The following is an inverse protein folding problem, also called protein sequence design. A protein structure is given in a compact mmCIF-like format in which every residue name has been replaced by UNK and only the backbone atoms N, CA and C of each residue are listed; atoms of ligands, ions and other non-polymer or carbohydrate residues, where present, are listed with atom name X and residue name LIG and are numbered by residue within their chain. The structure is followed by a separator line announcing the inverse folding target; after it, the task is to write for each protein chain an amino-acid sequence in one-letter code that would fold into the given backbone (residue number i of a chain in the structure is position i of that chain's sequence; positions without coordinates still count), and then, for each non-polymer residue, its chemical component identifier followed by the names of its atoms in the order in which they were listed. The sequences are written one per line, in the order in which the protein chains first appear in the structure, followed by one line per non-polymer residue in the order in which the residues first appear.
data_IF_586846188644
#
_entry.id   IF_586846188644
#
_cell.length_a   1.000
_cell.length_b   1.000
_cell.length_c   1.000
_cell.angle_alpha   90.00
_cell.angle_beta   90.00
_cell.angle_gamma   90.00
#
_symmetry.space_group_name_H-M   'P 1'
#
loop_
_entity.id
_entity.type
_entity.pdbx_description
1 polymer ?
#
# COMPACT_ATOMS: atom_id res chain seq x y z
N UNK A 1 11.21 -23.49 4.79
CA UNK A 1 10.86 -21.77 4.30
C UNK A 1 9.90 -21.88 4.58
N UNK A 2 8.69 -22.12 5.82
CA UNK A 2 7.08 -21.30 5.73
C UNK A 2 6.94 -20.20 6.34
N UNK A 3 7.85 -19.73 7.24
CA UNK A 3 7.63 -18.35 8.24
C UNK A 3 7.90 -17.49 7.65
N UNK A 4 8.71 -17.28 6.68
CA UNK A 4 9.01 -16.13 5.69
C UNK A 4 7.27 -15.80 4.71
N UNK A 5 6.74 -16.55 4.30
CA UNK A 5 6.10 -16.62 3.28
C UNK A 5 4.61 -16.38 4.26
N UNK A 6 4.83 -16.33 5.47
CA UNK A 6 3.14 -16.09 5.95
C UNK A 6 3.31 -15.06 7.11
N UNK A 7 4.58 -14.44 7.24
CA UNK A 7 4.49 -13.65 8.38
C UNK A 7 4.31 -14.10 10.12
N UNK A 8 4.65 -15.70 10.06
CA UNK A 8 4.42 -16.15 11.77
C UNK A 8 5.75 -15.83 12.06
N UNK A 9 6.12 -15.84 13.17
CA UNK A 9 7.07 -16.83 13.70
C UNK A 9 7.33 -18.04 13.86
N UNK A 10 8.53 -18.88 13.76
CA UNK A 10 8.92 -20.12 13.48
C UNK A 10 8.24 -20.81 14.98
N UNK A 11 8.16 -20.28 15.86
CA UNK A 11 7.87 -20.78 17.36
C UNK A 11 6.72 -20.65 17.39
N UNK A 12 5.58 -20.09 16.59
CA UNK A 12 4.60 -20.62 16.91
C UNK A 12 4.12 -21.58 15.79
N UNK A 13 4.28 -21.52 14.89
CA UNK A 13 4.29 -23.13 13.87
C UNK A 13 4.64 -24.29 14.41
N UNK A 14 5.65 -24.58 15.23
CA UNK A 14 6.23 -25.44 15.98
C UNK A 14 5.03 -25.72 16.98
N UNK A 15 4.44 -24.95 17.99
CA UNK A 15 3.83 -25.18 19.08
C UNK A 15 2.25 -25.57 18.50
N UNK A 16 1.81 -24.79 17.77
CA UNK A 16 0.54 -25.31 17.10
C UNK A 16 0.73 -26.79 16.20
N UNK A 17 1.76 -26.77 15.76
CA UNK A 17 1.88 -28.55 15.45
C UNK A 17 2.42 -29.48 16.12
N UNK A 18 2.95 -29.41 17.38
CA UNK A 18 3.36 -30.37 18.55
C UNK A 18 4.97 -30.63 17.78
N UNK A 19 5.45 -30.59 16.93
CA UNK A 19 6.67 -30.52 16.05
C UNK A 19 7.91 -30.38 17.35
N UNK A 20 8.39 -32.05 17.62
CA UNK A 20 9.55 -32.13 18.57
C UNK A 20 10.63 -31.93 18.17
N UNK A 21 10.80 -31.59 16.83
CA UNK A 21 12.42 -31.54 16.65
C UNK A 21 11.92 -30.38 15.10
N UNK A 22 12.27 -28.77 15.09
CA UNK A 22 12.08 -28.43 13.60
C UNK A 22 13.22 -28.34 12.83
N UNK A 23 14.06 -29.64 12.09
CA UNK A 23 14.78 -29.89 11.49
C UNK A 23 14.65 -31.25 10.42
N UNK A 24 13.32 -31.78 11.10
CA UNK A 24 12.63 -33.19 10.38
C UNK A 24 11.33 -32.80 10.20
N UNK A 25 11.52 -32.65 8.95
CA UNK A 25 9.91 -32.46 8.23
C UNK A 25 9.98 -34.15 7.38
N UNK A 26 9.06 -34.76 7.62
CA UNK A 26 8.69 -36.00 6.61
C UNK A 26 7.67 -35.69 5.10
N UNK A 27 8.17 -35.68 4.39
CA UNK A 27 7.63 -35.83 3.24
C UNK A 27 6.30 -36.19 2.88
N UNK A 28 4.95 -34.97 2.94
CA UNK A 28 3.71 -35.32 2.84
C UNK A 28 2.79 -35.06 4.81
N UNK A 29 3.31 -34.35 5.27
CA UNK A 29 2.89 -33.98 6.72
C UNK A 29 2.02 -32.74 5.91
N UNK A 30 1.06 -32.57 6.04
CA UNK A 30 0.06 -31.55 6.11
C UNK A 30 -0.03 -30.38 7.24
N UNK A 31 0.63 -29.17 7.44
CA UNK A 31 0.97 -28.53 8.51
C UNK A 31 -0.55 -27.46 8.89
N UNK A 32 -1.02 -27.06 9.81
CA UNK A 32 -1.82 -26.40 10.22
C UNK A 32 -1.14 -25.15 10.61
N UNK A 33 -1.72 -24.41 9.89
CA UNK A 33 -1.23 -22.81 9.98
C UNK A 33 -2.09 -21.97 11.23
N UNK A 34 -1.82 -21.75 12.19
CA UNK A 34 -2.73 -20.97 12.92
C UNK A 34 -2.87 -19.71 12.65
N UNK A 35 -4.07 -19.23 12.94
CA UNK A 35 -4.25 -17.23 12.20
C UNK A 35 -3.06 -16.41 12.97
N UNK A 36 -2.53 -15.67 12.70
CA UNK A 36 -1.30 -15.06 13.22
C UNK A 36 -2.21 -14.27 14.53
N UNK A 37 -1.60 -14.99 15.71
CA UNK A 37 -1.95 -13.90 16.70
C UNK A 37 -1.41 -12.61 16.83
N UNK A 38 -2.54 -11.88 16.77
CA UNK A 38 -2.81 -10.54 17.10
C UNK A 38 -2.20 -10.40 18.46
N UNK A 39 -0.62 -9.96 18.65
CA UNK A 39 -0.80 -9.11 20.16
C UNK A 39 -1.52 -8.13 20.37
N UNK A 40 -1.96 -8.09 21.38
CA UNK A 40 -3.31 -7.53 22.37
C UNK A 40 -3.52 -6.59 21.92
N UNK A 41 -4.52 -5.88 21.81
CA UNK A 41 -4.74 -4.36 21.90
C UNK A 41 -3.75 -3.88 22.62
N UNK A 42 -3.25 -2.84 21.93
CA UNK A 42 -2.04 -1.67 22.56
C UNK A 42 -3.06 -0.78 23.02
N UNK A 43 -2.55 -0.07 24.15
CA UNK A 43 -3.54 0.02 25.29
C UNK A 43 -4.30 1.66 24.49
N UNK A 44 -5.59 1.75 25.49
CA UNK A 44 -6.58 2.56 24.89
C UNK A 44 -6.51 4.14 24.62
N UNK A 45 -5.49 3.81 24.05
CA UNK A 45 -5.07 5.34 23.35
C UNK A 45 -5.25 5.09 21.71
N UNK A 46 -6.25 6.11 21.98
CA UNK A 46 -7.25 6.36 20.38
C UNK A 46 -6.34 7.63 19.38
N UNK A 47 -5.94 6.61 18.78
CA UNK A 47 -5.20 7.14 17.43
C UNK A 47 -5.46 7.52 16.05
N UNK A 48 -6.64 7.36 16.03
CA UNK A 48 -6.89 8.09 14.14
C UNK A 48 -8.62 8.69 15.02
N UNK A 49 -8.03 10.51 15.33
CA UNK A 49 -9.42 11.11 15.43
C UNK A 49 -10.21 11.00 14.09
N UNK A 50 -11.68 11.70 14.29
CA UNK A 50 -12.13 11.71 13.23
C UNK A 50 -11.79 12.77 12.05
N UNK A 51 -10.19 13.08 12.15
CA UNK A 51 -9.45 14.40 11.36
C UNK A 51 -9.13 13.62 10.16
N UNK A 52 -8.96 12.28 9.78
CA UNK A 52 -7.77 11.38 8.76
C UNK A 52 -8.94 11.58 7.35
N UNK A 53 -9.95 11.88 7.56
CA UNK A 53 -11.01 11.64 5.95
C UNK A 53 -10.91 13.57 5.67
N UNK A 54 -9.93 14.74 5.70
CA UNK A 54 -9.71 15.63 5.28
C UNK A 54 -8.22 16.27 4.88
N UNK A 55 -8.20 16.66 3.86
CA UNK A 55 -6.83 17.43 3.35
C UNK A 55 -7.23 18.52 4.66
N UNK A 56 -6.52 18.39 5.90
CA UNK A 56 -6.23 19.01 7.11
C UNK A 56 -4.77 19.36 7.18
N UNK A 57 -4.41 20.79 7.90
CA UNK A 57 -3.59 20.93 8.57
C UNK A 57 -2.01 19.88 8.80
N UNK A 58 -2.57 19.01 9.67
CA UNK A 58 -1.38 17.79 9.33
C UNK A 58 -1.16 17.12 7.98
N UNK A 59 -1.81 17.23 7.27
CA UNK A 59 -1.33 17.10 5.81
C UNK A 59 0.00 17.98 5.18
N UNK A 60 0.16 18.91 6.00
CA UNK A 60 1.27 19.97 5.74
C UNK A 60 2.01 20.15 6.56
N UNK A 61 2.40 19.16 7.60
CA UNK A 61 3.62 18.37 8.26
C UNK A 61 3.99 17.43 7.73
N UNK A 62 3.82 16.46 6.59
CA UNK A 62 4.22 15.38 5.82
C UNK A 62 4.77 15.64 4.86
N UNK A 63 6.24 15.65 4.47
CA UNK A 63 7.13 15.63 3.34
C UNK A 63 6.87 14.76 3.35
N UNK A 64 5.76 14.60 1.63
CA UNK A 64 5.46 13.30 1.13
C UNK A 64 6.42 13.12 0.02
N UNK A 65 7.30 14.36 -0.19
CA UNK A 65 8.64 13.81 -1.29
C UNK A 65 9.38 13.00 -0.91
N UNK A 66 9.59 13.33 0.92
CA UNK A 66 10.98 12.82 1.44
C UNK A 66 10.16 11.06 1.48
N UNK A 67 9.44 11.19 1.97
CA UNK A 67 8.77 9.57 1.99
C UNK A 67 8.99 8.62 0.57
N UNK A 68 8.63 9.66 -0.50
CA UNK A 68 8.44 8.77 -1.50
C UNK A 68 10.08 8.43 -2.11
N UNK A 69 10.91 9.38 -1.41
CA UNK A 69 12.04 9.56 -2.06
C UNK A 69 13.22 8.50 -1.56
N UNK A 70 12.87 8.16 -0.09
CA UNK A 70 13.36 6.90 0.83
C UNK A 70 12.86 5.81 0.72
N UNK A 71 12.21 5.61 -0.10
CA UNK A 71 11.66 3.72 -0.95
C UNK A 71 12.68 3.91 -2.31
N UNK A 72 12.26 5.11 -3.33
CA UNK A 72 13.52 4.72 -3.83
C UNK A 72 12.67 3.67 -5.64
N UNK A 73 11.27 3.57 -5.33
CA UNK A 73 10.94 2.57 -5.88
C UNK A 73 10.23 3.80 -7.60
N UNK A 74 9.48 3.02 -8.56
CA UNK A 74 9.03 3.58 -9.48
C UNK A 74 8.44 5.35 -9.78
N UNK A 75 7.91 5.43 -8.56
CA UNK A 75 7.13 6.72 -8.08
C UNK A 75 8.37 7.51 -7.93
N UNK A 76 8.98 7.09 -7.40
CA UNK A 76 10.43 8.64 -6.99
C UNK A 76 10.81 8.86 -8.01
N UNK A 77 11.35 8.05 -8.95
CA UNK A 77 11.36 8.85 -10.84
C UNK A 77 10.28 9.14 -11.55
N UNK A 78 8.97 8.95 -11.72
CA UNK A 78 7.92 9.16 -12.15
C UNK A 78 7.51 10.27 -12.69
N UNK A 79 7.45 11.00 -13.90
CA UNK A 79 6.87 12.10 -14.21
C UNK A 79 5.69 11.70 -15.28
N UNK A 80 4.64 12.87 -15.66
CA UNK A 80 3.49 12.69 -16.50
C UNK A 80 3.71 13.95 -16.84
N UNK A 81 2.79 14.39 -17.72
CA UNK A 81 2.31 15.61 -18.20
C UNK A 81 0.57 15.32 -17.72
N UNK A 82 0.22 16.19 -16.94
CA UNK A 82 -1.22 16.51 -16.56
C UNK A 82 -1.75 18.07 -16.47
N UNK A 83 -2.43 17.99 -17.38
CA UNK A 83 -3.51 19.61 -17.63
C UNK A 83 -2.51 20.62 -18.34
N UNK A 84 -1.22 19.81 -19.59
CA UNK A 84 -0.81 20.90 -19.90
C UNK A 84 0.96 21.11 -18.72
N UNK A 85 1.21 20.66 -17.75
CA UNK A 85 1.84 20.86 -16.82
C UNK A 85 2.82 19.54 -16.58
N UNK A 86 4.18 19.34 -16.63
CA UNK A 86 4.69 18.45 -16.41
C UNK A 86 4.84 18.20 -14.74
N UNK A 87 4.52 17.01 -14.06
CA UNK A 87 4.72 16.92 -12.58
C UNK A 87 4.78 15.36 -12.52
N UNK A 88 5.86 15.56 -11.00
CA UNK A 88 6.87 14.00 -10.89
C UNK A 88 5.37 13.10 -10.19
N UNK A 89 5.58 12.25 -9.49
CA UNK A 89 4.91 11.37 -9.17
C UNK A 89 3.97 11.93 -7.52
N UNK A 90 4.97 11.90 -7.44
CA UNK A 90 4.69 13.35 -5.47
C UNK A 90 3.48 14.02 -6.12
N UNK A 91 3.87 14.88 -6.74
CA UNK A 91 2.85 16.07 -7.40
C UNK A 91 1.90 15.57 -7.95
N UNK A 92 1.75 14.40 -8.62
CA UNK A 92 0.02 14.13 -8.80
C UNK A 92 0.00 13.08 -7.81
N UNK A 93 0.04 12.24 -7.01
CA UNK A 93 -0.14 12.38 -5.64
C UNK A 93 -1.09 13.28 -4.86
N UNK A 94 -0.50 13.98 -4.68
CA UNK A 94 -0.74 15.60 -3.91
C UNK A 94 -1.20 15.87 -4.80
N UNK A 95 -1.97 16.40 -6.14
CA UNK A 95 -2.92 16.87 -6.69
C UNK A 95 -4.30 16.26 -6.61
N UNK A 96 -4.33 14.90 -6.94
CA UNK A 96 -5.46 13.85 -6.29
C UNK A 96 -5.54 13.79 -5.21
N UNK A 97 -4.91 13.74 -3.96
CA UNK A 97 -5.09 13.83 -3.03
C UNK A 97 -5.72 15.18 -2.33
N UNK A 98 -5.64 16.48 -2.82
CA UNK A 98 -6.19 18.07 -2.77
C UNK A 98 -7.32 18.00 -3.74
N UNK A 99 -7.51 17.45 -5.14
CA UNK A 99 -8.72 17.53 -5.42
C UNK A 99 -9.83 16.47 -5.04
N UNK A 100 -9.57 15.53 -4.24
CA UNK A 100 -10.94 14.39 -3.74
C UNK A 100 -11.23 14.51 -2.10
N UNK A 101 -9.78 15.25 -1.89
CA UNK A 101 -9.99 15.31 -0.31
C UNK A 101 -9.48 14.27 0.74
N UNK A 102 -8.37 13.68 -0.09
CA UNK A 102 -8.09 11.93 0.17
C UNK A 102 -6.65 12.01 1.06
N UNK A 103 -6.60 11.62 2.03
CA UNK A 103 -4.90 11.08 2.67
C UNK A 103 -4.33 10.56 1.55
N UNK A 104 -2.89 11.65 1.07
CA UNK A 104 -2.20 10.91 0.33
C UNK A 104 -1.61 9.83 0.72
N UNK A 105 -1.13 9.80 1.89
CA UNK A 105 -0.43 8.26 2.71
C UNK A 105 -1.58 6.87 2.26
N UNK A 106 -2.59 7.34 2.07
CA UNK A 106 -3.70 6.17 1.93
C UNK A 106 -3.46 5.67 0.51
N UNK A 107 -3.44 6.63 -0.83
CA UNK A 107 -3.13 6.69 -1.99
C UNK A 107 -2.00 5.95 -2.36
N UNK A 108 -0.74 6.55 -1.63
CA UNK A 108 0.64 5.42 -1.57
C UNK A 108 0.46 4.08 -1.13
N UNK A 109 0.04 3.74 -0.13
CA UNK A 109 -0.38 2.67 0.66
C UNK A 109 -0.95 1.92 -0.67
N UNK A 110 -2.42 2.26 -1.47
CA UNK A 110 -2.95 1.60 -2.14
C UNK A 110 -2.11 1.61 -3.67
N UNK A 111 -0.98 2.56 -4.14
CA UNK A 111 -0.42 2.26 -5.06
C UNK A 111 0.32 0.94 -4.57
N UNK A 112 1.00 1.07 -3.54
CA UNK A 112 2.08 0.05 -3.31
C UNK A 112 1.83 -1.49 -3.01
N UNK A 113 0.47 -1.25 -2.88
CA UNK A 113 -0.39 -2.51 -3.01
C UNK A 113 -0.54 -3.41 -3.76
N UNK A 114 -0.64 -2.77 -4.82
CA UNK A 114 -1.44 -3.13 -6.00
C UNK A 114 -0.36 -3.39 -7.02
N UNK A 115 1.09 -2.36 -7.15
CA UNK A 115 1.92 -2.56 -8.16
C UNK A 115 3.49 -2.24 -7.40
N UNK A 116 3.84 -2.43 -6.69
CA UNK A 116 4.73 -2.24 -5.72
C UNK A 116 5.49 -0.81 -6.09
N UNK A 117 4.90 0.31 -6.40
CA UNK A 117 5.16 1.56 -6.78
C UNK A 117 6.17 2.64 -6.37
N UNK A 118 6.23 1.98 -5.03
CA UNK A 118 6.68 2.73 -3.72
C UNK A 118 7.83 2.56 -3.63
N UNK A 119 8.18 0.99 -3.62
CA UNK A 119 9.58 0.12 -3.15
C UNK A 119 10.65 -0.70 -3.95
N UNK A 120 9.27 -0.76 -5.19
CA UNK A 120 10.19 -1.82 -6.26
C UNK A 120 10.26 -0.78 -7.83
N UNK A 121 11.48 -0.04 -8.28
CA UNK A 121 11.97 -0.37 -9.88
C UNK A 121 11.74 -0.86 -11.01
N UNK A 122 11.63 -2.42 -10.68
CA UNK A 122 11.34 -3.24 -11.65
C UNK A 122 9.94 -3.64 -11.47
N UNK A 123 8.90 -2.89 -12.09
CA UNK A 123 7.54 -3.34 -12.15
C UNK A 123 6.88 -3.86 -13.13
N UNK A 124 5.84 -4.58 -13.62
CA UNK A 124 5.31 -5.38 -14.60
C UNK A 124 5.33 -4.00 -16.01
N UNK A 125 5.40 -4.39 -17.00
CA UNK A 125 4.86 -3.29 -18.07
C UNK A 125 3.59 -2.56 -18.07
N UNK A 126 2.44 -3.69 -17.41
CA UNK A 126 1.53 -3.33 -17.31
C UNK A 126 0.93 -2.25 -16.53
N UNK A 127 1.90 -2.30 -15.58
CA UNK A 127 1.22 -1.58 -14.28
C UNK A 127 2.36 -0.13 -14.76
N UNK A 128 3.26 0.10 -15.42
CA UNK A 128 4.00 1.35 -16.14
C UNK A 128 2.31 2.15 -16.55
N UNK A 129 1.69 1.19 -17.22
CA UNK A 129 0.36 2.01 -17.97
C UNK A 129 -0.94 2.00 -17.19
N UNK A 130 -1.04 1.32 -15.94
CA UNK A 130 -2.05 1.50 -15.17
C UNK A 130 -1.23 0.63 -13.52
N UNK A 131 -1.15 1.70 -13.05
CA UNK A 131 -0.24 1.60 -11.84
C UNK A 131 -1.43 1.21 -10.40
N UNK A 132 -2.55 1.32 -10.65
CA UNK A 132 -3.52 0.43 -9.09
C UNK A 132 -3.74 -0.64 -10.14
N UNK A 133 -4.00 -0.96 -11.35
CA UNK A 133 -4.07 -2.26 -12.32
C UNK A 133 -5.77 -1.83 -12.59
N UNK A 134 -6.17 -0.94 -12.94
CA UNK A 134 -7.51 -0.49 -13.37
C UNK A 134 -7.43 -0.23 -15.17
N UNK A 135 -7.37 -1.55 -15.77
CA UNK A 135 -6.82 -1.55 -17.32
C UNK A 135 -8.51 -1.04 -17.92
N UNK A 136 -8.65 0.15 -18.88
CA UNK A 136 -9.46 0.52 -19.11
C UNK A 136 -8.93 2.04 -20.66
N UNK A 137 -9.50 2.16 -21.61
CA UNK A 137 -8.76 2.76 -22.25
C UNK A 137 -9.26 4.54 -21.79
N UNK A 138 -8.09 5.80 -21.74
CA UNK A 138 -7.96 6.79 -21.45
C UNK A 138 -8.25 6.68 -19.97
N UNK A 139 -7.72 5.61 -19.70
CA UNK A 139 -7.68 5.72 -17.83
C UNK A 139 -6.48 4.96 -17.41
N UNK A 140 -5.39 5.57 -18.73
CA UNK A 140 -4.29 4.99 -18.32
C UNK A 140 -3.23 6.39 -17.35
N UNK A 141 -1.94 6.01 -17.20
CA UNK A 141 -0.88 6.91 -16.14
C UNK A 141 -1.63 7.20 -14.56
N UNK A 142 -0.89 7.93 -14.43
CA UNK A 142 -0.67 7.92 -12.87
C UNK A 142 -1.79 8.45 -11.88
N UNK A 143 -2.37 9.45 -13.13
CA UNK A 143 -3.34 10.76 -12.33
C UNK A 143 -4.39 9.98 -12.46
N UNK A 144 -5.11 9.79 -13.96
CA UNK A 144 -6.37 8.76 -13.82
C UNK A 144 -6.20 7.81 -13.18
N UNK A 145 -5.28 6.90 -12.65
CA UNK A 145 -5.48 5.46 -11.68
C UNK A 145 -5.89 5.84 -10.93
N UNK A 146 -5.21 6.98 -9.66
CA UNK A 146 -5.23 7.80 -8.60
C UNK A 146 -6.66 8.28 -8.53
N UNK A 147 -6.87 8.99 -9.54
CA UNK A 147 -7.96 9.63 -9.77
C UNK A 147 -8.87 9.03 -9.49
N UNK A 148 -9.31 7.15 -10.14
CA UNK A 148 -9.82 6.46 -9.81
C UNK A 148 -10.51 6.13 -8.86
N UNK A 149 -8.99 5.63 -8.18
CA UNK A 149 -9.61 5.33 -6.53
C UNK A 149 -9.75 6.08 -5.44
N UNK A 150 -9.36 7.03 -5.84
CA UNK A 150 -10.05 8.31 -5.06
C UNK A 150 -11.15 8.59 -4.78
N UNK A 151 -12.07 8.26 -6.38
CA UNK A 151 -13.45 8.52 -6.43
C UNK A 151 -14.21 7.21 -5.78
N UNK A 152 -14.00 5.97 -6.33
CA UNK A 152 -13.67 4.78 -5.35
C UNK A 152 -14.16 4.55 -3.53
N UNK A 153 -12.99 5.20 -3.42
CA UNK A 153 -12.84 5.74 -1.81
C UNK A 153 -13.74 6.60 -0.90
N UNK A 154 -14.20 7.52 -2.35
CA UNK A 154 -15.46 8.44 -1.69
C UNK A 154 -16.51 7.93 -1.91
N UNK A 155 -16.38 7.29 -2.96
CA UNK A 155 -17.94 6.74 -2.70
C UNK A 155 -17.99 5.06 -2.10
N UNK A 156 -17.18 4.77 -1.59
CA UNK A 156 -17.28 3.62 -0.34
C UNK A 156 -17.94 4.02 0.46
N UNK A 157 -17.80 5.07 1.25
CA UNK A 157 -17.59 5.60 2.69
C UNK A 157 -19.10 5.93 2.43
N UNK A 158 -20.29 5.90 1.72
CA UNK A 158 -21.43 6.07 1.93
C UNK A 158 -22.41 4.94 1.77
N UNK A 159 -22.45 3.76 2.25
CA UNK A 159 -22.95 2.73 1.48
C UNK A 159 -23.12 1.92 3.35
#
# INVERSE_FOLDING_TARGET
MIAVRFIVSTQLIIAANNLTDPNSLAVWQTLVIPPPILQAPGPNFKIIPNSELVYGPASALFDLRSEVARWGGVLAHYNQEVEGQELSGTGIVQLVAQRYSINPLLLLAVLEYQSGWLTDQDVPTVSLTYPVGFVSSGWEGLFSQLSYVANQLNTGYYR
#
